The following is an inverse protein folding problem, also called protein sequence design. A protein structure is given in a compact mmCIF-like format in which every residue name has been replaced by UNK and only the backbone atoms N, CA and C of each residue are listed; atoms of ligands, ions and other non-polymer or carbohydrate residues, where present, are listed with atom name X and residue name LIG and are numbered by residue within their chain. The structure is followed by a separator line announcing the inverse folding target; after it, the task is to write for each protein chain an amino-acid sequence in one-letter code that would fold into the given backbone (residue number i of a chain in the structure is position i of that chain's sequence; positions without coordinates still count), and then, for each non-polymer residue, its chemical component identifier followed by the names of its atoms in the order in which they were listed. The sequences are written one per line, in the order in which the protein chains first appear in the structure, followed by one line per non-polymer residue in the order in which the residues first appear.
data_IF_284083492695
#
_entry.id   IF_284083492695
#
_cell.length_a   1.000
_cell.length_b   1.000
_cell.length_c   1.000
_cell.angle_alpha   90.00
_cell.angle_beta   90.00
_cell.angle_gamma   90.00
#
_symmetry.space_group_name_H-M   'P 1'
#
loop_
_entity.id
_entity.type
_entity.pdbx_description
1 polymer ?
#
# COMPACT_ATOMS: atom_id res chain seq x y z
N UNK A 1 10.94 5.35 5.14
CA UNK A 1 10.40 6.59 6.46
C UNK A 1 10.05 5.77 8.01
N UNK A 2 9.88 6.17 9.26
CA UNK A 2 10.00 5.84 10.64
C UNK A 2 9.32 6.82 11.07
N UNK A 3 8.28 6.05 11.89
CA UNK A 3 7.10 7.19 12.63
C UNK A 3 6.41 6.43 14.14
N UNK A 4 6.40 7.35 15.28
CA UNK A 4 5.49 7.03 16.40
C UNK A 4 4.34 7.83 15.92
N UNK A 5 4.17 8.33 15.01
CA UNK A 5 2.67 9.34 14.74
C UNK A 5 2.03 7.85 14.35
N UNK A 6 0.81 8.67 15.14
CA UNK A 6 -0.61 7.57 15.23
C UNK A 6 -1.83 7.89 14.20
N UNK A 7 -1.69 9.16 13.58
CA UNK A 7 -2.60 9.29 13.03
C UNK A 7 -2.12 9.95 11.66
N UNK A 8 -1.38 9.80 10.17
CA UNK A 8 -1.78 10.16 9.53
C UNK A 8 -2.22 9.43 7.91
N UNK A 9 -1.61 10.11 6.67
CA UNK A 9 -1.74 9.24 5.91
C UNK A 9 -0.61 9.75 4.64
N UNK A 10 0.02 9.03 3.82
CA UNK A 10 1.13 8.93 3.00
C UNK A 10 0.44 8.70 1.71
N UNK A 11 0.95 9.91 1.01
CA UNK A 11 0.37 8.88 -0.50
C UNK A 11 1.25 9.45 -1.45
N UNK A 12 1.58 8.11 -2.55
CA UNK A 12 2.74 8.37 -3.55
C UNK A 12 2.02 8.23 -4.75
N UNK A 13 2.72 8.21 -5.84
CA UNK A 13 2.57 7.94 -7.31
C UNK A 13 2.94 6.99 -7.28
N UNK A 14 2.84 6.05 -8.07
CA UNK A 14 3.90 4.98 -8.76
C UNK A 14 3.74 4.88 -10.17
N UNK A 15 4.84 4.47 -10.67
CA UNK A 15 4.23 4.55 -12.48
C UNK A 15 5.73 3.38 -12.86
N UNK A 16 5.21 2.64 -13.56
CA UNK A 16 6.03 1.31 -14.05
C UNK A 16 5.85 0.93 -15.26
N UNK A 17 7.02 0.05 -15.98
CA UNK A 17 7.64 -0.76 -17.00
C UNK A 17 7.46 -1.80 -16.44
N UNK A 18 6.95 -2.63 -16.44
CA UNK A 18 6.50 -4.27 -15.71
C UNK A 18 6.47 -4.71 -16.88
N UNK A 19 7.36 -5.89 -17.00
CA UNK A 19 7.78 -6.74 -18.15
C UNK A 19 7.90 -7.98 -18.22
N UNK A 20 7.59 -8.74 -16.75
CA UNK A 20 7.51 -10.25 -16.46
C UNK A 20 7.09 -10.47 -15.48
N UNK A 21 6.07 -11.87 -15.37
CA UNK A 21 5.21 -12.40 -14.27
C UNK A 21 6.15 -11.45 -13.08
N UNK A 22 5.06 -11.49 -12.26
CA UNK A 22 5.47 -10.55 -11.19
C UNK A 22 6.27 -9.78 -10.48
N UNK A 23 6.36 -8.81 -11.67
CA UNK A 23 7.09 -7.78 -11.84
C UNK A 23 6.37 -6.31 -10.30
N UNK A 24 6.54 -6.11 -9.50
CA UNK A 24 5.49 -5.18 -8.73
C UNK A 24 6.15 -3.88 -8.73
N UNK A 25 5.23 -2.76 -7.66
CA UNK A 25 6.23 -2.03 -7.03
C UNK A 25 4.56 -1.39 -6.53
N UNK A 26 4.99 -0.82 -5.04
CA UNK A 26 3.64 0.39 -4.35
C UNK A 26 4.76 0.54 -3.15
N UNK A 27 3.54 0.44 -2.10
CA UNK A 27 3.80 0.88 -0.70
C UNK A 27 3.76 -0.27 0.04
N UNK A 28 4.75 -0.10 1.11
CA UNK A 28 4.72 -0.93 2.13
C UNK A 28 5.22 -0.07 3.42
N UNK A 29 4.47 -0.97 4.38
CA UNK A 29 4.96 -1.32 6.11
C UNK A 29 5.48 -2.35 6.44
N UNK A 30 6.56 -1.88 7.24
CA UNK A 30 7.54 -3.05 7.46
C UNK A 30 7.95 -3.05 8.84
N UNK A 31 7.72 -3.88 9.82
CA UNK A 31 8.09 -3.73 11.18
C UNK A 31 9.31 -5.11 11.53
N UNK A 32 8.56 -6.78 10.89
CA UNK A 32 9.96 -7.07 10.97
C UNK A 32 9.40 -8.65 9.56
N UNK A 33 9.84 -9.30 9.64
CA UNK A 33 9.31 -10.64 8.86
C UNK A 33 8.10 -11.24 8.62
N UNK A 34 7.09 -11.43 10.38
CA UNK A 34 6.43 -11.75 10.74
C UNK A 34 5.37 -11.08 10.71
N UNK A 35 5.63 -9.67 10.55
CA UNK A 35 4.44 -8.09 10.60
C UNK A 35 4.74 -7.04 10.00
N UNK A 36 4.02 -7.45 8.30
CA UNK A 36 3.86 -6.24 7.60
C UNK A 36 2.69 -6.14 6.79
N UNK A 37 2.91 -5.19 5.71
CA UNK A 37 1.85 -4.91 4.95
C UNK A 37 2.58 -4.24 3.53
N UNK A 38 2.01 -4.65 2.40
CA UNK A 38 1.97 -3.64 1.14
C UNK A 38 1.02 -3.77 0.60
N UNK A 39 0.96 -2.91 -0.58
CA UNK A 39 0.14 -2.67 -1.76
C UNK A 39 0.64 -2.65 -2.98
N UNK A 40 0.11 -3.13 -4.20
CA UNK A 40 1.19 -2.98 -5.25
C UNK A 40 0.03 -3.42 -6.51
N UNK A 41 0.24 -3.11 -7.48
CA UNK A 41 0.17 -4.16 -8.98
C UNK A 41 1.43 -4.63 -9.26
N UNK A 42 0.72 -6.18 -9.35
CA UNK A 42 1.44 -7.15 -9.81
C UNK A 42 1.29 -7.57 -11.28
N UNK A 43 2.01 -7.49 -12.32
CA UNK A 43 1.90 -7.69 -13.50
C UNK A 43 1.92 -9.72 -13.72
N UNK A 44 0.84 -9.52 -14.61
CA UNK A 44 0.95 -11.33 -14.76
C UNK A 44 1.37 -11.31 -16.34
N UNK A 45 0.18 -10.55 -17.23
CA UNK A 45 0.74 -10.41 -18.49
C UNK A 45 0.44 -9.71 -19.52
N UNK A 46 0.29 -9.69 -20.67
CA UNK A 46 -0.22 -8.19 -21.46
C UNK A 46 -1.48 -8.02 -21.54
N UNK A 47 -2.80 -8.33 -20.72
CA UNK A 47 -3.86 -8.56 -20.83
C UNK A 47 -4.33 -8.35 -19.62
N UNK A 48 -3.78 -8.82 -18.58
CA UNK A 48 -3.74 -8.33 -17.16
C UNK A 48 -3.33 -8.31 -15.61
N UNK A 49 -3.52 -7.92 -15.20
CA UNK A 49 -2.34 -7.57 -13.72
C UNK A 49 -3.40 -7.25 -12.34
N UNK A 50 -2.55 -8.08 -10.86
CA UNK A 50 -3.19 -7.69 -10.18
C UNK A 50 -2.96 -6.79 -9.56
N UNK A 51 -4.35 -5.83 -9.14
CA UNK A 51 -4.42 -4.69 -7.80
C UNK A 51 -4.30 -5.10 -6.50
N UNK A 52 -3.76 -5.44 -5.61
CA UNK A 52 -4.19 -6.10 -4.66
C UNK A 52 -3.31 -5.78 -3.56
N UNK A 53 -3.03 -6.44 -2.37
CA UNK A 53 -2.41 -6.47 -0.97
C UNK A 53 -2.35 -7.21 -0.38
N UNK A 54 -1.16 -7.37 0.64
CA UNK A 54 -1.04 -8.41 1.79
C UNK A 54 -0.97 -7.99 2.99
N UNK A 55 -1.53 -8.69 4.29
CA UNK A 55 -0.91 -8.32 5.21
C UNK A 55 -0.90 -9.60 5.89
N UNK A 56 0.44 -9.22 6.58
CA UNK A 56 1.20 -10.44 7.73
C UNK A 56 1.16 -10.32 8.53
N UNK A 57 0.12 -10.92 9.67
CA UNK A 57 0.42 -10.89 11.36
C UNK A 57 1.04 -12.23 11.90
N UNK A 58 2.11 -12.26 12.84
CA UNK A 58 2.46 -12.87 13.64
C UNK A 58 3.26 -14.33 12.43
N UNK A 59 3.41 -14.10 11.07
CA UNK A 59 3.81 -15.03 10.12
C UNK A 59 2.73 -15.17 9.24
N UNK A 60 1.31 -15.10 9.71
CA UNK A 60 0.10 -15.56 8.93
C UNK A 60 0.10 -14.40 7.77
N UNK A 61 -0.03 -14.80 6.27
CA UNK A 61 -0.37 -13.60 5.64
C UNK A 61 -1.87 -13.70 5.07
N UNK A 62 -2.60 -13.21 4.68
CA UNK A 62 -3.90 -12.44 4.36
C UNK A 62 -3.79 -11.78 2.88
N UNK A 63 -3.93 -12.03 2.01
CA UNK A 63 -3.97 -11.33 0.35
C UNK A 63 -5.34 -11.57 -0.05
N UNK A 64 -5.75 -9.99 -0.92
CA UNK A 64 -6.73 -9.63 -1.55
C UNK A 64 -6.05 -8.90 -2.64
N UNK A 65 -7.18 -9.57 -4.02
CA UNK A 65 -6.89 -9.24 -5.53
C UNK A 65 -7.42 -8.91 -6.29
N UNK A 66 -7.28 -8.21 -7.31
CA UNK A 66 -8.43 -7.91 -8.32
C UNK A 66 -7.22 -7.64 -9.50
N UNK A 67 -7.97 -8.34 -11.14
CA UNK A 67 -7.57 -8.60 -11.94
C UNK A 67 -7.83 -6.82 -12.17
N UNK A 68 -7.07 -6.22 -13.05
CA UNK A 68 -7.16 -5.24 -13.73
C UNK A 68 -6.72 -4.61 -14.98
N UNK A 69 -6.66 -4.09 -15.95
CA UNK A 69 -6.07 -3.97 -17.26
C UNK A 69 -4.84 -3.73 -17.25
N UNK A 70 -3.44 -4.36 -18.37
CA UNK A 70 -2.38 -4.35 -18.22
C UNK A 70 -1.88 -3.13 -18.73
N UNK A 71 -2.91 -2.33 -19.63
CA UNK A 71 -2.67 -1.32 -20.23
C UNK A 71 -2.24 -0.11 -19.20
N UNK A 72 -2.91 -0.14 -17.57
CA UNK A 72 -2.82 0.90 -16.51
C UNK A 72 -1.09 0.77 -16.12
N UNK A 73 -0.42 1.86 -16.66
CA UNK A 73 0.98 2.12 -15.97
C UNK A 73 1.56 2.85 -15.16
N UNK A 74 0.34 3.44 -14.17
CA UNK A 74 0.83 4.20 -13.00
C UNK A 74 -0.60 4.06 -12.26
N UNK A 75 -0.27 4.61 -10.89
CA UNK A 75 -1.12 3.46 -9.70
C UNK A 75 -0.54 5.01 -8.27
N UNK A 76 -2.26 5.72 -8.11
CA UNK A 76 -1.31 6.49 -6.50
C UNK A 76 -2.15 5.46 -5.15
N UNK A 77 -1.77 5.28 -4.72
CA UNK A 77 -1.70 5.15 -3.06
C UNK A 77 -1.73 5.56 -2.43
N UNK A 78 -2.87 5.44 -1.47
CA UNK A 78 -2.44 6.25 0.13
C UNK A 78 -2.75 5.31 1.10
N UNK A 79 -1.72 5.31 2.01
CA UNK A 79 -1.69 4.45 3.19
C UNK A 79 -2.03 5.62 4.67
N UNK A 80 -3.36 5.16 5.59
CA UNK A 80 -3.63 6.00 6.26
C UNK A 80 -3.43 5.13 7.65
N UNK A 81 -3.22 5.63 8.62
CA UNK A 81 -3.02 5.27 9.79
C UNK A 81 -4.09 5.24 11.00
N UNK A 82 -4.49 4.96 11.84
CA UNK A 82 -5.49 4.82 12.98
C UNK A 82 -4.86 4.37 13.68
N UNK A 83 -3.95 4.27 14.86
CA UNK A 83 -2.78 3.68 16.17
C UNK A 83 -2.74 2.49 15.05
N UNK A 84 -3.34 0.93 15.25
CA UNK A 84 -2.42 -0.21 14.77
C UNK A 84 -3.72 -0.46 13.78
N UNK A 85 -4.31 0.07 13.21
CA UNK A 85 -5.48 -0.02 11.86
C UNK A 85 -4.85 0.94 10.87
N UNK A 86 -5.36 0.13 9.73
CA UNK A 86 -4.58 0.88 8.18
C UNK A 86 -5.63 0.64 7.85
N UNK A 87 -5.90 1.89 6.93
CA UNK A 87 -6.76 2.00 5.12
C UNK A 87 -5.62 2.00 4.19
N UNK A 88 -5.54 1.30 3.46
CA UNK A 88 -4.94 1.32 1.89
C UNK A 88 -6.08 1.84 0.84
N UNK A 89 -6.10 2.46 -0.12
CA UNK A 89 -6.75 3.53 -1.03
C UNK A 89 -5.69 3.42 -2.03
N UNK A 90 -6.39 3.03 -3.30
CA UNK A 90 -5.45 3.63 -4.78
C UNK A 90 -6.67 4.37 -5.21
N UNK A 91 -6.03 4.87 -6.35
CA UNK A 91 -6.64 6.35 -7.40
C UNK A 91 -5.74 6.04 -8.52
N UNK A 92 -6.31 6.35 -9.90
CA UNK A 92 -5.96 6.33 -11.45
C UNK A 92 -5.37 7.39 -11.50
N UNK A 93 -6.11 8.78 -10.58
CA UNK A 93 -6.16 9.79 -11.35
C UNK A 93 -5.53 10.95 -10.33
N UNK A 94 -5.33 10.53 -9.07
CA UNK A 94 -4.92 11.04 -8.36
C UNK A 94 -5.89 11.94 -7.14
N UNK A 95 -6.65 12.11 -7.15
CA UNK A 95 -8.15 12.80 -6.69
C UNK A 95 -8.81 11.76 -6.58
N UNK A 96 -9.42 10.57 -7.18
CA UNK A 96 -10.22 9.92 -6.52
C UNK A 96 -9.94 8.53 -5.93
N UNK A 97 -10.12 8.52 -4.96
CA UNK A 97 -9.39 7.63 -3.83
C UNK A 97 -10.57 6.18 -3.73
N UNK A 98 -10.21 4.99 -4.36
CA UNK A 98 -11.20 3.97 -3.66
C UNK A 98 -10.48 2.91 -2.71
N UNK A 99 -11.26 2.66 -1.66
CA UNK A 99 -10.50 1.89 -0.84
C UNK A 99 -10.05 0.60 -1.42
N UNK A 100 -9.06 0.20 -1.07
CA UNK A 100 -8.91 -1.54 -1.66
C UNK A 100 -8.83 -2.18 -0.47
N UNK A 101 -8.18 -1.85 0.90
CA UNK A 101 -8.39 -2.59 2.29
C UNK A 101 -8.41 -1.88 3.56
N UNK A 102 -9.20 -1.73 4.32
CA UNK A 102 -8.71 -1.49 5.72
C UNK A 102 -8.33 -3.15 6.59
N UNK A 103 -7.14 -2.98 7.61
CA UNK A 103 -6.30 -3.82 8.01
C UNK A 103 -5.88 -3.55 9.24
N UNK A 104 -5.55 -4.63 10.31
CA UNK A 104 -4.92 -4.28 11.54
C UNK A 104 -3.45 -4.93 11.56
N UNK A 105 -2.62 -4.06 12.34
CA UNK A 105 -1.46 -4.97 12.23
C UNK A 105 -1.66 -5.25 13.73
N UNK A 106 -1.23 -6.17 14.39
CA UNK A 106 -0.92 -6.62 15.82
C UNK A 106 -0.53 -5.83 16.95
N UNK A 107 1.01 -6.06 15.91
CA UNK A 107 2.26 -4.55 16.11
C UNK A 107 2.53 -3.18 15.92
N UNK A 108 1.51 -2.73 14.86
CA UNK A 108 1.09 -1.69 14.22
C UNK A 108 1.08 -0.52 14.94
N UNK A 109 1.00 -0.94 16.44
CA UNK A 109 0.25 0.26 17.16
C UNK A 109 1.52 1.31 18.08
N UNK A 110 2.50 0.69 17.73
CA UNK A 110 3.83 1.92 18.36
C UNK A 110 4.52 2.22 16.77
N UNK A 111 5.93 2.66 17.21
CA UNK A 111 6.78 2.61 16.10
C UNK A 111 6.84 2.18 14.74
N UNK A 112 6.77 2.43 13.63
CA UNK A 112 6.50 1.26 12.13
C UNK A 112 7.29 2.00 11.28
N UNK A 113 7.82 1.68 10.30
CA UNK A 113 8.41 1.79 8.83
C UNK A 113 7.65 1.39 7.90
N UNK A 114 7.31 2.55 7.28
CA UNK A 114 6.99 2.37 5.74
C UNK A 114 7.44 3.48 4.93
N UNK A 115 7.21 3.38 3.73
CA UNK A 115 7.50 3.45 2.17
C UNK A 115 7.54 3.16 1.00
N UNK A 116 7.77 3.04 -0.11
CA UNK A 116 7.90 2.66 -1.15
C UNK A 116 8.87 1.21 -1.07
N UNK A 117 8.46 0.02 -2.28
CA UNK A 117 8.72 -0.65 -2.56
C UNK A 117 8.92 -1.05 -4.07
N UNK A 118 9.83 -1.94 -4.57
CA UNK A 118 9.74 -2.44 -6.42
C UNK A 118 10.36 -3.59 -6.00
N UNK A 119 9.55 -4.91 -6.98
CA UNK A 119 10.40 -6.26 -6.74
C UNK A 119 10.27 -6.77 -8.09
N UNK A 120 10.86 -7.68 -8.70
CA UNK A 120 11.14 -8.29 -9.56
C UNK A 120 11.61 -9.69 -9.07
N UNK A 121 10.49 -10.55 -9.14
CA UNK A 121 11.27 -12.05 -8.27
C UNK A 121 11.51 -13.46 -9.50
N UNK A 122 11.36 -12.95 -10.99
CA UNK A 122 11.71 -13.41 -11.93
C UNK A 122 12.77 -13.08 -12.32
N UNK A 123 13.67 -13.78 -13.08
CA UNK A 123 15.10 -13.29 -13.77
C UNK A 123 14.80 -12.05 -14.73
N UNK A 124 14.93 -10.93 -14.12
CA UNK A 124 13.97 -9.83 -14.77
C UNK A 124 14.45 -8.54 -14.38
N UNK A 125 14.18 -7.34 -14.89
CA UNK A 125 14.47 -6.38 -14.53
C UNK A 125 13.44 -5.13 -15.24
N UNK A 126 12.72 -4.10 -14.61
CA UNK A 126 11.94 -3.36 -15.09
C UNK A 126 11.83 -1.66 -14.22
N UNK A 127 11.18 -0.86 -14.87
CA UNK A 127 11.64 0.50 -13.99
C UNK A 127 10.33 0.78 -13.40
N UNK A 128 10.32 1.30 -12.13
CA UNK A 128 9.28 1.91 -11.47
C UNK A 128 10.01 3.05 -10.86
N UNK A 129 9.03 4.11 -10.76
CA UNK A 129 9.35 5.49 -10.85
C UNK A 129 8.40 5.88 -9.28
N UNK A 130 8.78 6.79 -8.64
CA UNK A 130 7.98 7.07 -7.54
C UNK A 130 7.86 8.68 -7.67
N UNK A 131 7.02 9.08 -7.42
CA UNK A 131 6.70 11.14 -7.46
C UNK A 131 5.36 11.11 -6.59
N UNK A 132 5.38 12.40 -6.34
CA UNK A 132 4.23 12.91 -5.09
C UNK A 132 4.01 12.07 -3.66
N UNK A 133 5.17 11.84 -3.48
CA UNK A 133 5.25 11.12 -2.02
C UNK A 133 5.25 12.26 -0.94
N UNK A 134 3.95 12.28 -0.03
CA UNK A 134 3.36 13.36 0.58
C UNK A 134 2.74 12.79 1.77
N UNK A 135 3.44 13.61 3.45
CA UNK A 135 2.29 13.07 3.98
C UNK A 135 1.75 14.45 4.52
N UNK A 136 0.67 13.79 4.98
CA UNK A 136 -0.10 14.78 5.49
C UNK A 136 -0.83 14.11 7.15
N UNK A 137 -2.09 14.92 7.33
CA UNK A 137 -3.21 14.28 7.94
C UNK A 137 -4.20 13.43 7.81
N UNK A 138 -3.94 12.79 8.75
CA UNK A 138 -4.57 11.31 8.42
C UNK A 138 -6.16 11.95 7.57
N UNK A 139 -6.22 11.01 6.33
CA UNK A 139 -7.65 11.13 5.66
C UNK A 139 -8.16 10.29 5.67
N UNK A 140 -8.35 9.62 6.47
CA UNK A 140 -9.35 8.10 7.36
C UNK A 140 -10.27 8.81 8.57
N UNK A 141 -11.52 9.36 8.01
CA UNK A 141 -11.62 9.87 9.60
C UNK A 141 -12.73 8.40 10.01
N UNK A 142 -12.87 8.69 11.16
CA UNK A 142 -13.24 7.77 12.45
C UNK A 142 -14.78 7.21 12.08
N UNK A 143 -15.05 5.73 12.35
CA UNK A 143 -15.92 5.15 11.78
C UNK A 143 -17.20 5.61 12.85
N UNK A 144 -18.10 5.52 12.51
CA UNK A 144 -19.69 5.45 13.53
C UNK A 144 -19.29 4.97 14.77
N UNK A 145 -19.25 4.95 16.17
CA UNK A 145 -18.64 4.74 17.03
C UNK A 145 -17.54 4.29 17.32
N UNK A 146 -16.44 4.88 16.74
CA UNK A 146 -15.14 5.03 17.69
C UNK A 146 -15.25 6.01 17.84
N UNK A 147 -14.32 6.11 19.23
CA UNK A 147 -13.89 7.40 20.16
C UNK A 147 -13.35 8.43 18.90
N UNK A 148 -13.39 9.68 19.02
CA UNK A 148 -12.59 10.87 18.08
C UNK A 148 -11.55 10.88 18.38
N UNK A 149 -10.46 10.95 17.90
CA UNK A 149 -9.00 10.99 18.09
C UNK A 149 -8.29 12.26 18.69
N UNK A 150 -7.93 11.87 19.89
CA UNK A 150 -7.47 12.96 20.95
C UNK A 150 -6.34 14.10 19.74
N UNK A 151 -6.98 14.86 20.21
CA UNK A 151 -5.82 15.98 19.56
C UNK A 151 -5.05 16.74 20.32
#
# INVERSE_FOLDING_TARGET
METEEKFFSFTVRTAFDSKHRFDQCGIVLYLDSDNWLKASIEYENEQFQHLGSVVTNLGFSDWATTAIDANIKSMWYRLSRREGDYRIECSTDGVNFSQLRVCHLHRGGAKIRFGIYACSPEDSSFAATFTNMELTECKWPAHDGQQPDEV
#
